data_IF_309174139120
#
_entry.id   IF_309174139120
#
_cell.length_a   1.000
_cell.length_b   1.000
_cell.length_c   1.000
_cell.angle_alpha   90.00
_cell.angle_beta   90.00
_cell.angle_gamma   90.00
#
_symmetry.space_group_name_H-M   'P 1'
#
loop_
_entity.id
_entity.type
_entity.pdbx_description
1 polymer ?
#
# COMPACT_ATOMS: atom_id res chain seq x y z
N UNK A 1 4.12 -14.59 35.42
CA UNK A 1 5.14 -14.08 35.09
C UNK A 1 5.69 -14.28 34.15
N UNK A 2 5.94 -13.73 32.89
CA UNK A 2 6.18 -14.86 31.41
C UNK A 2 7.82 -13.73 31.92
N UNK A 3 8.98 -14.95 31.83
CA UNK A 3 10.72 -14.63 31.60
C UNK A 3 11.19 -14.46 32.99
N UNK A 4 10.47 -14.63 34.24
CA UNK A 4 11.34 -14.68 35.61
C UNK A 4 12.72 -13.53 35.29
N UNK A 5 12.50 -12.57 34.60
CA UNK A 5 12.92 -10.96 35.29
C UNK A 5 12.46 -10.16 35.46
N UNK A 6 12.90 -9.09 36.54
CA UNK A 6 12.36 -8.18 36.99
C UNK A 6 11.94 -6.61 35.82
N UNK A 7 10.68 -6.47 35.93
CA UNK A 7 10.78 -5.28 35.17
C UNK A 7 11.71 -4.19 35.37
N UNK A 8 12.79 -3.97 34.41
CA UNK A 8 13.85 -2.81 34.41
C UNK A 8 12.97 -1.19 33.59
N UNK A 9 12.97 -0.41 34.28
CA UNK A 9 12.68 1.01 33.85
C UNK A 9 13.93 1.42 32.98
N UNK A 10 13.96 2.19 31.31
CA UNK A 10 14.75 2.82 30.71
C UNK A 10 15.55 3.56 31.59
N UNK A 11 15.46 4.39 32.91
CA UNK A 11 16.20 5.13 33.52
C UNK A 11 17.26 3.83 34.69
N UNK A 12 16.58 2.71 35.35
CA UNK A 12 17.67 2.28 35.51
C UNK A 12 18.48 0.95 34.95
N UNK A 13 18.79 1.49 33.39
CA UNK A 13 19.41 0.91 32.16
C UNK A 13 20.99 1.83 32.78
N UNK A 14 22.11 1.45 33.25
CA UNK A 14 23.37 1.78 33.87
C UNK A 14 23.74 1.69 32.10
N UNK A 15 23.66 2.92 31.41
CA UNK A 15 24.29 3.24 30.43
C UNK A 15 26.01 3.79 30.43
N UNK A 16 26.79 2.69 29.97
CA UNK A 16 28.16 3.83 30.02
C UNK A 16 27.50 4.20 28.89
N UNK A 17 27.17 5.81 29.06
CA UNK A 17 27.25 6.71 27.97
C UNK A 17 28.82 6.91 27.37
N UNK A 18 29.05 6.20 26.71
CA UNK A 18 30.59 6.39 25.61
C UNK A 18 30.28 7.89 25.74
N UNK A 19 31.24 8.52 26.10
CA UNK A 19 31.16 9.92 25.99
C UNK A 19 32.10 10.09 25.11
N UNK A 20 31.27 10.62 24.05
CA UNK A 20 31.46 11.03 22.23
C UNK A 20 32.16 12.36 22.78
N UNK A 21 32.97 12.70 23.53
CA UNK A 21 34.07 13.72 23.26
C UNK A 21 34.76 13.38 22.00
N UNK A 22 34.01 14.11 21.06
CA UNK A 22 34.51 14.02 19.84
C UNK A 22 35.42 14.72 19.75
N UNK A 23 36.72 14.00 19.81
CA UNK A 23 37.96 14.24 19.37
C UNK A 23 37.70 15.36 18.22
N UNK A 24 38.10 16.71 17.97
CA UNK A 24 37.45 17.67 16.91
C UNK A 24 39.21 17.78 16.27
N UNK A 25 39.31 16.23 15.53
CA UNK A 25 40.44 16.26 14.65
C UNK A 25 39.34 16.73 13.32
N UNK A 26 38.96 17.79 13.28
CA UNK A 26 38.52 18.38 12.21
C UNK A 26 39.22 18.40 10.64
N UNK A 27 39.19 16.89 10.12
CA UNK A 27 40.05 16.75 8.51
C UNK A 27 39.82 18.15 8.28
N UNK A 28 41.13 18.55 7.88
CA UNK A 28 40.42 19.86 6.66
C UNK A 28 40.51 19.33 5.52
N UNK A 29 38.95 19.19 5.29
CA UNK A 29 38.18 18.99 4.03
C UNK A 29 39.05 19.59 2.96
N UNK A 30 40.07 19.65 2.03
CA UNK A 30 40.25 20.39 0.98
C UNK A 30 38.90 20.45 0.46
N UNK A 31 39.04 21.93 -0.23
CA UNK A 31 37.46 22.80 -0.56
C UNK A 31 37.47 21.87 -2.18
N UNK A 32 38.56 21.56 -2.89
CA UNK A 32 38.59 20.11 -4.07
C UNK A 32 37.72 19.06 -3.46
N UNK A 33 38.06 18.47 -2.58
CA UNK A 33 37.41 17.11 -2.55
C UNK A 33 35.54 17.42 -2.00
N UNK A 34 35.67 18.42 -1.30
CA UNK A 34 34.34 18.77 -0.75
C UNK A 34 33.51 19.16 -2.41
N UNK A 35 33.68 19.83 -3.33
CA UNK A 35 33.87 20.31 -4.36
C UNK A 35 32.98 18.30 -5.36
N UNK A 36 33.95 17.96 -5.04
CA UNK A 36 33.75 16.31 -6.27
C UNK A 36 32.67 15.67 -5.29
N UNK A 37 32.60 15.77 -3.94
CA UNK A 37 31.53 14.82 -3.46
C UNK A 37 30.30 15.42 -4.05
N UNK A 38 30.50 16.88 -3.56
CA UNK A 38 28.62 16.96 -3.89
C UNK A 38 28.31 17.37 -5.65
N UNK A 39 29.73 17.36 -6.26
CA UNK A 39 29.29 17.10 -8.21
C UNK A 39 28.49 15.51 -8.12
N UNK A 40 29.24 14.63 -6.95
CA UNK A 40 28.91 13.04 -7.58
C UNK A 40 27.49 12.70 -6.62
N UNK A 41 27.02 13.45 -5.41
CA UNK A 41 25.67 13.63 -4.87
C UNK A 41 24.70 14.14 -5.73
N UNK A 42 25.15 15.67 -6.41
CA UNK A 42 24.39 15.82 -7.65
C UNK A 42 23.80 15.05 -8.61
N UNK A 43 24.67 13.99 -9.50
CA UNK A 43 24.79 13.60 -10.01
C UNK A 43 24.05 12.01 -9.86
N UNK A 44 24.42 11.65 -8.40
CA UNK A 44 23.13 10.76 -7.69
C UNK A 44 21.41 10.89 -7.51
N UNK A 45 21.94 12.07 -6.95
CA UNK A 45 20.34 12.88 -6.70
C UNK A 45 19.49 13.02 -8.43
N UNK A 46 19.98 13.08 -9.44
CA UNK A 46 19.25 13.32 -10.70
C UNK A 46 19.08 12.21 -10.92
N UNK A 47 19.70 11.11 -10.85
CA UNK A 47 19.10 9.95 -11.50
C UNK A 47 18.70 9.14 -10.44
N UNK A 48 18.37 9.15 -9.35
CA UNK A 48 17.34 8.96 -8.72
C UNK A 48 16.06 9.32 -8.85
N UNK A 49 15.87 10.88 -8.81
CA UNK A 49 14.65 11.69 -9.52
C UNK A 49 13.80 11.17 -10.66
N UNK A 50 15.33 10.84 -11.69
CA UNK A 50 14.53 10.55 -12.91
C UNK A 50 13.88 9.38 -13.05
N UNK A 51 14.28 8.46 -11.97
CA UNK A 51 13.62 6.97 -11.40
C UNK A 51 12.67 7.15 -11.08
N UNK A 52 12.47 7.90 -10.11
CA UNK A 52 11.43 7.86 -9.43
C UNK A 52 10.10 8.61 -10.33
N UNK A 53 10.15 9.27 -10.92
CA UNK A 53 9.65 10.21 -11.91
C UNK A 53 9.08 9.30 -12.51
N UNK A 54 9.86 8.64 -13.37
CA UNK A 54 9.17 7.23 -14.66
C UNK A 54 8.56 6.41 -13.87
N UNK A 55 8.84 5.77 -12.43
CA UNK A 55 7.63 4.70 -11.81
C UNK A 55 6.77 5.42 -11.26
N UNK A 56 6.74 6.56 -10.80
CA UNK A 56 5.37 7.28 -10.89
C UNK A 56 4.42 7.29 -12.22
N UNK A 57 5.09 7.86 -13.16
CA UNK A 57 3.96 7.55 -14.37
C UNK A 57 3.64 6.50 -15.01
N UNK A 58 4.93 5.06 -14.58
CA UNK A 58 4.05 4.05 -14.99
C UNK A 58 2.87 3.22 -13.96
N UNK A 59 3.45 3.59 -12.51
CA UNK A 59 2.16 3.61 -12.02
C UNK A 59 0.79 3.67 -11.63
N UNK A 60 0.95 5.42 -12.42
CA UNK A 60 -0.42 6.17 -12.94
C UNK A 60 -0.85 5.40 -14.09
N UNK A 61 0.19 5.19 -14.86
CA UNK A 61 -0.80 4.60 -16.15
C UNK A 61 -1.13 3.62 -15.40
N UNK A 62 -0.63 1.96 -15.17
CA UNK A 62 -1.06 1.34 -14.78
C UNK A 62 -3.05 1.33 -14.48
N UNK A 63 -2.57 2.54 -13.06
CA UNK A 63 -3.73 2.66 -12.31
C UNK A 63 -5.23 2.99 -13.28
N UNK A 64 -4.60 3.85 -14.26
CA UNK A 64 -5.61 4.34 -15.41
C UNK A 64 -6.47 3.29 -16.15
N UNK A 65 -5.21 2.63 -16.31
CA UNK A 65 -5.81 1.00 -17.37
C UNK A 65 -6.57 0.57 -16.65
N UNK A 66 -6.49 -0.07 -15.08
CA UNK A 66 -6.98 -0.66 -14.06
C UNK A 66 -8.16 -0.24 -13.96
N UNK A 67 -8.18 0.95 -13.78
CA UNK A 67 -9.85 1.54 -13.25
C UNK A 67 -10.64 1.48 -14.35
N UNK A 68 -10.05 1.67 -15.66
CA UNK A 68 -11.05 1.59 -17.03
C UNK A 68 -11.44 0.43 -17.08
N UNK A 69 -10.50 -1.03 -16.79
CA UNK A 69 -10.53 -2.04 -16.98
C UNK A 69 -11.94 -2.70 -15.81
N UNK A 70 -12.24 -1.23 -14.79
CA UNK A 70 -12.92 -2.72 -13.74
C UNK A 70 -14.44 -1.38 -13.96
N UNK A 71 -14.25 -0.50 -14.42
CA UNK A 71 -15.39 0.35 -14.93
C UNK A 71 -16.13 -0.54 -16.36
N UNK A 72 -17.53 -0.83 -16.06
CA UNK A 72 -18.14 -1.05 -16.98
C UNK A 72 -18.08 -2.29 -17.88
N UNK A 73 -18.83 -3.35 -17.01
CA UNK A 73 -19.68 -4.26 -17.81
C UNK A 73 -21.11 -3.61 -17.44
N UNK A 74 -21.42 -2.99 -18.37
CA UNK A 74 -23.03 -3.05 -18.46
C UNK A 74 -24.07 -4.60 -18.46
N UNK A 75 -24.35 -4.27 -17.71
CA UNK A 75 -25.22 -5.95 -18.11
C UNK A 75 -26.58 -5.45 -17.94
N UNK A 76 -27.52 -5.59 -19.08
CA UNK A 76 -28.83 -5.65 -19.32
C UNK A 76 -29.60 -6.52 -18.54
N UNK A 77 -30.20 -6.67 -18.20
CA UNK A 77 -31.51 -7.85 -17.64
C UNK A 77 -32.74 -7.36 -18.01
N UNK A 78 -33.28 -8.64 -18.77
CA UNK A 78 -34.89 -8.76 -19.11
C UNK A 78 -35.85 -9.49 -17.91
N UNK A 79 -37.04 -9.06 -18.29
CA UNK A 79 -37.65 -9.71 -17.82
C UNK A 79 -37.82 -11.16 -17.26
N UNK A 80 -37.79 -11.65 -16.58
CA UNK A 80 -37.87 -13.42 -16.62
C UNK A 80 -35.83 -14.14 -16.61
N UNK A 81 -34.84 -13.24 -16.42
CA UNK A 81 -33.61 -13.50 -16.54
C UNK A 81 -33.48 -14.00 -14.63
N UNK A 82 -33.03 -15.15 -14.69
CA UNK A 82 -32.61 -15.64 -13.11
C UNK A 82 -31.46 -15.12 -12.47
N UNK A 83 -31.29 -14.09 -11.89
CA UNK A 83 -30.32 -13.69 -10.95
C UNK A 83 -30.20 -14.40 -9.73
N UNK A 84 -28.64 -14.07 -9.20
CA UNK A 84 -28.42 -14.47 -7.64
C UNK A 84 -28.54 -13.51 -6.85
N UNK A 85 -28.62 -12.98 -5.78
CA UNK A 85 -28.20 -11.82 -4.82
C UNK A 85 -26.96 -11.98 -4.35
N UNK A 86 -26.06 -11.56 -4.19
CA UNK A 86 -25.13 -11.11 -2.99
C UNK A 86 -25.14 -10.93 -2.12
N UNK A 87 -24.93 -11.61 -0.76
CA UNK A 87 -25.12 -11.27 0.70
C UNK A 87 -23.87 -10.65 1.60
N UNK A 88 -23.40 -9.42 1.47
CA UNK A 88 -21.68 -8.82 1.74
C UNK A 88 -22.37 -9.24 3.19
N UNK A 89 -22.89 -8.77 3.42
CA UNK A 89 -23.18 -9.42 4.95
C UNK A 89 -22.16 -10.52 5.74
N UNK A 90 -23.12 -11.54 5.00
CA UNK A 90 -22.57 -13.35 5.29
C UNK A 90 -21.35 -12.95 4.62
N UNK A 91 -20.95 -12.81 3.25
CA UNK A 91 -19.79 -13.11 2.99
C UNK A 91 -18.46 -12.36 4.06
N UNK A 92 -18.64 -11.00 4.35
CA UNK A 92 -17.60 -10.28 5.18
C UNK A 92 -17.24 -10.73 6.80
N UNK A 93 -18.42 -11.74 7.25
CA UNK A 93 -18.03 -12.14 8.72
C UNK A 93 -17.19 -13.49 9.20
N UNK A 94 -16.50 -13.35 9.99
CA UNK A 94 -15.45 -14.34 10.16
C UNK A 94 -16.55 -15.58 10.56
N UNK A 95 -16.65 -16.41 9.87
CA UNK A 95 -16.86 -17.94 9.90
C UNK A 95 -17.82 -18.20 9.07
N UNK A 96 -18.48 -17.22 8.33
CA UNK A 96 -19.34 -17.11 7.10
C UNK A 96 -18.92 -18.10 6.03
N UNK A 97 -17.40 -18.43 5.65
CA UNK A 97 -17.14 -18.71 4.72
C UNK A 97 -17.25 -20.33 4.32
N UNK A 98 -17.69 -20.75 5.31
CA UNK A 98 -18.60 -22.28 5.36
C UNK A 98 -19.62 -22.25 4.35
N UNK A 99 -20.87 -21.41 4.08
CA UNK A 99 -21.94 -21.38 3.16
C UNK A 99 -21.54 -20.10 2.20
N UNK A 100 -21.71 -20.45 1.00
CA UNK A 100 -22.16 -19.51 0.22
C UNK A 100 -22.91 -18.76 0.48
N UNK A 101 -22.12 -17.16 0.23
CA UNK A 101 -22.75 -15.94 0.19
C UNK A 101 -23.84 -15.38 -1.20
N UNK A 102 -24.08 -16.34 -1.83
CA UNK A 102 -24.84 -16.16 -3.03
C UNK A 102 -26.76 -16.93 -2.32
N UNK A 103 -27.52 -16.07 -2.44
CA UNK A 103 -28.80 -16.42 -2.23
C UNK A 103 -29.44 -16.51 -3.81
N UNK A 104 -30.48 -17.02 -4.21
CA UNK A 104 -31.19 -17.46 -5.03
C UNK A 104 -31.46 -18.87 -5.98
N UNK A 105 -32.11 -19.11 -7.15
CA UNK A 105 -32.29 -17.76 -8.39
C UNK A 105 -33.92 -17.22 -7.93
N UNK A 106 -33.74 -16.14 -8.70
CA UNK A 106 -34.69 -15.09 -8.25
C UNK A 106 -34.91 -14.73 -9.85
N UNK A 107 -36.13 -14.61 -10.03
CA UNK A 107 -36.57 -13.57 -11.21
C UNK A 107 -37.18 -12.09 -10.91
N UNK A 108 -36.57 -11.62 -12.23
CA UNK A 108 -36.68 -9.96 -12.38
C UNK A 108 -37.96 -9.84 -13.12
N UNK A 109 -38.70 -8.98 -11.99
CA UNK A 109 -39.68 -8.61 -12.66
C UNK A 109 -40.58 -7.50 -13.56
N UNK A 110 -38.83 -6.78 -13.89
CA UNK A 110 -38.87 -5.31 -14.52
C UNK A 110 -37.80 -5.39 -15.32
N UNK A 111 -37.43 -4.95 -16.58
CA UNK A 111 -35.75 -4.91 -16.97
C UNK A 111 -35.36 -3.66 -16.29
N UNK A 112 -33.79 -4.09 -15.80
CA UNK A 112 -33.00 -3.26 -15.38
C UNK A 112 -31.55 -3.15 -15.99
N UNK A 113 -31.05 -2.27 -16.47
CA UNK A 113 -29.77 -1.88 -16.76
C UNK A 113 -28.98 -1.47 -15.45
N UNK A 114 -27.74 -1.98 -15.00
CA UNK A 114 -27.44 -2.47 -14.05
C UNK A 114 -25.81 -2.27 -14.31
N UNK A 115 -24.58 -1.06 -13.85
CA UNK A 115 -23.35 -0.91 -13.97
C UNK A 115 -23.03 -1.95 -12.86
N UNK A 116 -22.66 -3.27 -12.92
CA UNK A 116 -21.96 -4.14 -11.92
C UNK A 116 -20.50 -3.52 -11.81
N UNK A 117 -20.03 -3.02 -10.42
CA UNK A 117 -18.94 -3.00 -10.02
C UNK A 117 -18.32 -4.08 -9.79
N UNK A 118 -17.40 -4.38 -10.76
CA UNK A 118 -16.41 -5.19 -11.13
C UNK A 118 -15.60 -5.20 -9.39
N UNK A 119 -15.79 -6.15 -8.46
CA UNK A 119 -14.94 -6.47 -7.02
C UNK A 119 -13.65 -6.57 -7.34
#
# INVERSE_FOLDING_TARGET
>A
MLYGREPVLPIDVSHEFADCTFDHDDPEIEESDFHATLSKLEILQDVVFKKADANIEQAQAKQQADFAKRRYKQRNFIVGDKVLRYNLRRADRKGGKQTDPWDGPYELPRSYCVTLRNP
#
